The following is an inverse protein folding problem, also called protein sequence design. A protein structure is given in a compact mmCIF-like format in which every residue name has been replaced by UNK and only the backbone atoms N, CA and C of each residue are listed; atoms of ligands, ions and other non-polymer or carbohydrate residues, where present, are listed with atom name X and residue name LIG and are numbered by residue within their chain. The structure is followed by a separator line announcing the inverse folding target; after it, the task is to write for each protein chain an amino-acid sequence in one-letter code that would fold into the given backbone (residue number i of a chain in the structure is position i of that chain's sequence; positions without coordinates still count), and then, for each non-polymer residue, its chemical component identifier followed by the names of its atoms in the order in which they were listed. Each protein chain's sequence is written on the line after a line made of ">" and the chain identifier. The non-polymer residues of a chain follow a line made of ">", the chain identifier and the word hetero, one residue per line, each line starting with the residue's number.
data_IF_571048508602
#
_entry.id   IF_571048508602
#
_cell.length_a   1.000
_cell.length_b   1.000
_cell.length_c   1.000
_cell.angle_alpha   90.00
_cell.angle_beta   90.00
_cell.angle_gamma   90.00
#
_symmetry.space_group_name_H-M   'P 1'
#
loop_
_entity.id
_entity.type
_entity.pdbx_description
1 polymer ?
#
# COMPACT_ATOMS: atom_id res chain seq x y z
N UNK A 1 -25.56 28.83 -13.88
CA UNK A 1 -24.69 27.62 -13.22
C UNK A 1 -22.63 28.15 -13.65
N UNK A 2 -22.45 28.15 -11.78
CA UNK A 2 -20.77 28.37 -11.92
C UNK A 2 -20.75 26.77 -12.51
N UNK A 3 -19.96 26.53 -13.29
CA UNK A 3 -18.47 25.28 -13.67
C UNK A 3 -17.65 25.27 -12.66
N UNK A 4 -18.17 24.26 -11.56
CA UNK A 4 -16.84 24.14 -10.29
C UNK A 4 -15.89 23.91 -11.45
N UNK A 5 -14.53 24.99 -11.46
CA UNK A 5 -13.33 24.07 -11.74
C UNK A 5 -12.95 23.05 -10.91
N UNK A 6 -12.98 21.65 -11.56
CA UNK A 6 -12.67 20.36 -10.72
C UNK A 6 -11.25 20.60 -10.29
N UNK A 7 -10.46 21.08 -9.08
CA UNK A 7 -9.14 21.06 -8.71
C UNK A 7 -8.55 19.53 -9.37
N UNK A 8 -7.64 19.69 -10.48
CA UNK A 8 -6.54 18.54 -10.45
C UNK A 8 -5.96 17.70 -8.99
N UNK A 9 -6.21 17.92 -8.12
CA UNK A 9 -5.41 17.75 -6.65
C UNK A 9 -6.45 17.08 -6.29
N UNK A 10 -8.03 17.01 -6.74
CA UNK A 10 -8.43 15.52 -6.19
C UNK A 10 -8.90 14.60 -7.07
N UNK A 11 -8.64 14.00 -8.41
CA UNK A 11 -8.57 13.24 -9.33
C UNK A 11 -7.42 12.29 -8.89
N UNK A 12 -8.16 10.91 -8.70
CA UNK A 12 -7.09 9.38 -8.77
C UNK A 12 -6.12 9.86 -10.23
N UNK A 13 -4.84 9.73 -10.32
CA UNK A 13 -4.54 9.86 -11.57
C UNK A 13 -4.20 7.85 -11.41
N UNK A 14 -4.66 7.73 -12.70
CA UNK A 14 -4.56 5.68 -13.22
C UNK A 14 -2.99 5.72 -12.82
N UNK A 15 -2.00 6.25 -13.00
CA UNK A 15 -0.45 5.93 -12.73
C UNK A 15 -0.34 5.87 -11.12
N UNK A 16 -0.98 6.29 -10.36
CA UNK A 16 -0.44 6.41 -9.12
C UNK A 16 -1.34 5.05 -8.52
N UNK A 17 -2.67 5.02 -9.17
CA UNK A 17 -3.57 3.59 -8.42
C UNK A 17 -2.63 2.33 -9.43
N UNK A 18 -2.02 2.57 -10.62
CA UNK A 18 -1.50 1.25 -10.64
C UNK A 18 -0.67 0.87 -9.68
N UNK A 19 0.13 1.81 -9.19
CA UNK A 19 1.60 1.97 -8.68
C UNK A 19 1.27 0.95 -7.31
N UNK A 20 0.18 1.81 -6.48
CA UNK A 20 0.02 1.27 -5.40
C UNK A 20 -0.50 -0.56 -5.60
N UNK A 21 -1.49 -0.56 -6.90
CA UNK A 21 -1.81 -1.98 -7.02
C UNK A 21 -0.31 -3.27 -7.60
N UNK A 22 0.57 -1.91 -7.82
CA UNK A 22 1.58 -2.82 -8.16
C UNK A 22 2.44 -3.87 -6.73
N UNK A 23 2.80 -2.33 -6.04
CA UNK A 23 3.32 -2.92 -4.80
C UNK A 23 2.29 -3.51 -3.81
N UNK A 24 1.29 -3.49 -3.40
CA UNK A 24 0.36 -4.00 -2.64
C UNK A 24 0.03 -5.36 -3.35
N UNK A 25 0.21 -5.98 -4.53
CA UNK A 25 0.81 -7.51 -5.26
C UNK A 25 1.69 -7.78 -4.61
N UNK A 26 2.95 -6.98 -4.83
CA UNK A 26 4.34 -7.51 -3.98
C UNK A 26 4.37 -7.67 -2.80
N UNK A 27 3.90 -7.00 -1.97
CA UNK A 27 3.80 -6.95 -0.56
C UNK A 27 3.11 -8.35 -0.07
N UNK A 28 1.86 -8.57 -0.68
CA UNK A 28 1.03 -9.58 -0.15
C UNK A 28 1.71 -10.85 -0.87
N UNK A 29 2.61 -11.07 -1.91
CA UNK A 29 3.66 -12.50 -2.09
C UNK A 29 4.43 -12.08 -0.99
N UNK A 30 5.46 -11.27 -0.95
CA UNK A 30 6.17 -11.45 0.25
C UNK A 30 5.51 -11.44 2.06
N UNK A 31 4.30 -11.03 2.19
CA UNK A 31 3.45 -11.60 3.27
C UNK A 31 3.22 -13.58 2.95
N UNK A 32 2.54 -13.99 1.60
CA UNK A 32 2.59 -15.15 1.60
C UNK A 32 3.82 -15.99 1.57
N UNK A 33 4.80 -15.73 1.23
CA UNK A 33 6.43 -16.47 1.81
C UNK A 33 6.68 -16.18 3.24
N UNK A 34 6.55 -15.38 3.95
CA UNK A 34 6.53 -15.06 5.13
C UNK A 34 5.58 -15.84 6.36
N UNK A 35 4.30 -16.02 5.98
CA UNK A 35 3.51 -16.59 6.42
C UNK A 35 4.10 -18.37 6.21
N UNK A 36 4.35 -18.62 4.87
CA UNK A 36 4.77 -20.32 5.02
C UNK A 36 5.77 -20.32 5.46
N UNK A 37 6.83 -19.43 5.64
CA UNK A 37 8.23 -19.60 6.27
C UNK A 37 7.81 -19.53 8.04
N UNK A 38 6.89 -18.99 8.56
CA UNK A 38 6.61 -18.86 9.80
C UNK A 38 5.83 -20.46 10.24
N UNK A 39 5.03 -21.10 9.67
CA UNK A 39 4.20 -22.53 9.03
C UNK A 39 5.27 -23.78 9.71
N UNK A 40 6.26 -23.07 8.90
CA UNK A 40 7.01 -24.21 8.51
C UNK A 40 8.03 -24.43 9.88
N UNK A 41 8.84 -23.43 10.37
CA UNK A 41 9.59 -22.95 10.91
C UNK A 41 8.56 -22.98 12.72
N UNK A 42 7.22 -23.17 12.45
CA UNK A 42 6.40 -23.46 13.71
C UNK A 42 6.80 -22.37 14.67
N UNK A 43 6.46 -23.04 16.33
CA UNK A 43 6.65 -21.61 17.76
C UNK A 43 7.78 -21.53 17.54
N UNK A 44 9.07 -21.94 16.70
CA UNK A 44 10.57 -21.73 16.65
C UNK A 44 10.34 -19.82 16.60
N UNK A 45 11.61 -19.52 17.37
CA UNK A 45 12.01 -18.31 17.20
C UNK A 45 12.53 -17.41 16.09
N UNK A 46 11.87 -16.51 15.13
CA UNK A 46 11.62 -15.90 13.70
C UNK A 46 13.66 -16.14 13.33
N UNK A 47 13.11 -17.22 12.17
CA UNK A 47 14.45 -17.13 11.20
C UNK A 47 14.78 -16.12 10.68
N UNK A 48 16.19 -16.32 10.37
CA UNK A 48 16.83 -15.58 9.59
C UNK A 48 16.07 -15.04 8.09
N UNK A 49 15.61 -15.97 7.78
CA UNK A 49 14.65 -15.46 6.07
C UNK A 49 13.28 -14.67 6.73
N UNK A 50 12.53 -15.11 7.66
CA UNK A 50 11.47 -14.52 8.20
C UNK A 50 11.78 -13.17 8.66
N UNK A 51 13.18 -12.12 9.20
CA UNK A 51 13.04 -11.54 9.74
C UNK A 51 13.48 -10.85 8.28
N UNK A 52 14.46 -11.03 7.14
CA UNK A 52 14.98 -10.18 6.40
C UNK A 52 13.83 -9.84 5.19
N UNK A 53 12.65 -11.14 5.32
CA UNK A 53 11.16 -10.57 4.47
C UNK A 53 10.40 -9.92 5.24
N UNK A 54 10.42 -9.79 6.71
CA UNK A 54 9.55 -8.58 7.45
C UNK A 54 10.83 -7.21 6.84
N UNK A 55 11.71 -7.04 7.37
CA UNK A 55 12.15 -5.97 6.56
C UNK A 55 12.25 -5.39 5.19
N UNK A 56 12.11 -6.53 4.26
CA UNK A 56 12.05 -6.25 2.95
C UNK A 56 10.35 -5.72 2.83
N UNK A 57 9.11 -6.22 3.23
CA UNK A 57 7.94 -5.80 3.68
C UNK A 57 7.81 -3.95 4.06
N UNK A 58 8.87 -3.98 4.87
CA UNK A 58 8.60 -2.87 5.56
C UNK A 58 9.36 -1.29 4.71
N UNK A 59 10.29 -1.84 3.74
CA UNK A 59 11.27 -0.79 2.93
C UNK A 59 10.14 -0.90 1.65
N UNK A 60 9.66 -1.98 1.00
CA UNK A 60 8.42 -1.36 0.29
C UNK A 60 7.84 -0.67 0.34
N UNK A 61 7.02 -0.77 1.56
CA UNK A 61 5.48 0.26 2.10
C UNK A 61 6.57 1.66 2.41
N UNK A 62 7.18 1.59 3.09
CA UNK A 62 8.19 3.02 3.52
C UNK A 62 8.97 3.72 2.14
N UNK A 63 8.80 2.94 0.90
CA UNK A 63 9.51 3.56 0.02
C UNK A 63 9.01 5.11 -0.25
N UNK A 64 9.31 5.91 -0.61
CA UNK A 64 9.30 7.52 -0.72
C UNK A 64 7.89 7.85 -1.42
N UNK A 65 8.57 7.06 -3.09
CA UNK A 65 7.61 6.77 -3.59
C UNK A 65 5.94 6.21 -3.71
N UNK A 66 6.03 5.19 -2.57
CA UNK A 66 4.62 4.49 -2.36
C UNK A 66 4.34 6.03 -1.38
N UNK A 67 4.90 6.55 -0.34
CA UNK A 67 4.05 7.20 0.71
C UNK A 67 3.84 8.83 -0.98
N UNK A 68 4.37 9.15 -1.61
CA UNK A 68 4.23 10.12 -2.57
C UNK A 68 2.67 9.70 -3.40
N UNK A 69 2.67 8.66 -3.63
CA UNK A 69 1.66 8.57 -4.55
C UNK A 69 0.52 7.95 -3.64
N UNK A 70 0.13 7.42 -2.36
CA UNK A 70 -0.61 7.61 -1.05
C UNK A 70 -1.16 8.88 -0.92
N UNK A 71 -0.28 9.69 -0.53
CA UNK A 71 -0.09 11.63 -0.50
C UNK A 71 -0.93 11.71 -1.34
N UNK A 72 -1.10 11.31 -3.10
CA UNK A 72 -1.72 11.97 -3.97
C UNK A 72 -3.35 11.27 -4.09
N UNK A 73 -3.23 10.05 -3.60
CA UNK A 73 -4.44 9.32 -3.56
C UNK A 73 -5.28 9.50 -2.14
N UNK A 74 -5.02 10.37 -1.38
CA UNK A 74 -6.01 10.82 -0.32
C UNK A 74 -5.65 12.29 0.42
N UNK A 75 -6.53 12.59 0.29
CA UNK A 75 -6.65 13.86 0.97
C UNK A 75 -7.21 13.92 2.12
N UNK A 76 -6.31 14.20 3.21
CA UNK A 76 -7.32 14.37 5.12
C UNK A 76 -7.26 12.99 5.19
N UNK A 77 -7.02 11.83 5.21
CA UNK A 77 -7.41 10.67 5.68
C UNK A 77 -8.20 9.87 4.74
N UNK A 78 -8.91 10.90 3.73
CA UNK A 78 -10.68 9.54 2.84
C UNK A 78 -9.69 9.55 1.29
N UNK A 79 -9.92 8.69 0.46
CA UNK A 79 -9.26 8.38 -0.83
C UNK A 79 -10.16 9.38 -1.44
N UNK A 80 -9.27 10.07 -2.58
CA UNK A 80 -9.64 11.08 -3.95
C UNK A 80 -10.64 10.83 -5.02
N UNK A 81 -11.42 11.52 -5.48
CA UNK A 81 -12.36 11.27 -6.29
C UNK A 81 -12.17 10.34 -7.36
N UNK A 82 -12.73 9.56 -8.43
CA UNK A 82 -12.28 8.86 -9.20
C UNK A 82 -11.95 7.48 -8.95
N UNK A 83 -11.76 6.75 -7.92
CA UNK A 83 -11.40 5.30 -7.31
C UNK A 83 -12.76 4.93 -7.62
N UNK A 84 -12.89 3.80 -7.55
CA UNK A 84 -14.15 2.40 -7.43
C UNK A 84 -13.81 2.21 -6.04
N UNK A 85 -14.80 1.44 -5.44
CA UNK A 85 -14.86 0.86 -4.56
C UNK A 85 -13.63 -0.15 -3.57
N UNK A 86 -13.44 -0.77 -4.62
CA UNK A 86 -11.96 -1.52 -4.27
C UNK A 86 -10.71 -1.29 -4.29
N UNK A 87 -10.98 -0.02 -5.22
CA UNK A 87 -9.87 1.31 -5.53
C UNK A 87 -9.27 1.73 -3.62
N UNK A 88 -10.47 2.20 -3.77
CA UNK A 88 -10.36 3.02 -2.32
C UNK A 88 -9.96 2.02 -1.20
N UNK A 89 -11.02 1.12 -1.32
CA UNK A 89 -10.33 -0.02 0.20
C UNK A 89 -8.38 -0.31 0.19
N UNK A 90 -8.28 -0.55 -1.05
CA UNK A 90 -6.82 -0.58 -1.59
C UNK A 90 -5.88 0.29 -0.71
N UNK A 91 -6.32 1.87 -0.98
CA UNK A 91 -5.52 2.59 -0.82
C UNK A 91 -5.80 2.76 0.70
N UNK A 92 -6.75 2.42 1.55
CA UNK A 92 -7.06 2.48 2.71
C UNK A 92 -6.34 1.50 3.78
N UNK A 93 -6.19 0.01 2.88
CA UNK A 93 -5.42 -0.74 3.22
C UNK A 93 -3.44 -0.48 3.15
N UNK A 94 -2.89 0.09 2.37
CA UNK A 94 -1.98 0.87 1.67
C UNK A 94 -1.63 1.93 2.91
N UNK A 95 -2.47 2.82 3.28
CA UNK A 95 -2.00 3.53 4.19
C UNK A 95 -2.05 2.97 5.48
N UNK A 96 -2.85 1.95 5.98
CA UNK A 96 -3.19 1.36 7.33
C UNK A 96 -1.10 0.64 7.02
N UNK A 97 -0.62 -0.09 6.62
CA UNK A 97 0.05 -1.02 6.09
C UNK A 97 1.62 0.66 6.81
N UNK A 98 1.66 1.27 6.21
CA UNK A 98 2.24 2.51 5.93
C UNK A 98 2.50 2.65 7.54
N UNK A 99 1.45 2.89 8.37
CA UNK A 99 1.52 3.40 9.41
C UNK A 99 1.64 2.49 10.58
N UNK A 100 1.54 0.96 10.22
CA UNK A 100 1.93 0.02 11.05
C UNK A 100 3.62 -0.42 10.83
N UNK A 101 4.35 0.03 9.73
CA UNK A 101 5.65 0.00 9.95
C UNK A 101 6.72 0.81 10.73
#
# INVERSE_FOLDING_TARGET
>A
EKVVEKRPEMLALAADVQHIVSVMNEVDKLEGILEREIEECGDSAPSGKSIELRGSIKKVMADPKVIECLDRLEVQGEPVWGLSSSERDLIQMARQKVNDC
#
